data_IF_504338640675
#
_entry.id   IF_504338640675
#
_cell.length_a   1.000
_cell.length_b   1.000
_cell.length_c   1.000
_cell.angle_alpha   90.00
_cell.angle_beta   90.00
_cell.angle_gamma   90.00
#
_symmetry.space_group_name_H-M   'P 1'
#
loop_
_entity.id
_entity.type
_entity.pdbx_description
1 polymer ?
#
# COMPACT_ATOMS: atom_id res chain seq x y z
N UNK A 1 -20.49 -6.35 -29.24
CA UNK A 1 -19.19 -6.68 -28.56
C UNK A 1 -18.02 -6.54 -29.28
N UNK A 2 -17.79 -6.20 -30.52
CA UNK A 2 -16.66 -5.77 -30.95
C UNK A 2 -16.17 -4.17 -30.49
N UNK A 3 -17.09 -3.51 -30.34
CA UNK A 3 -16.65 -1.89 -30.21
C UNK A 3 -16.28 -1.68 -28.59
N UNK A 4 -16.70 -2.36 -27.96
CA UNK A 4 -16.03 -2.35 -26.54
C UNK A 4 -14.66 -3.15 -25.77
N UNK A 5 -14.78 -4.40 -26.61
CA UNK A 5 -13.11 -4.60 -26.56
C UNK A 5 -12.29 -3.74 -27.42
N UNK A 6 -12.56 -3.12 -28.59
CA UNK A 6 -12.30 -2.10 -29.34
C UNK A 6 -11.93 -0.98 -28.42
N UNK A 7 -12.54 -0.57 -27.78
CA UNK A 7 -12.43 1.14 -26.94
C UNK A 7 -11.90 0.24 -25.55
N UNK A 8 -12.25 -0.59 -24.97
CA UNK A 8 -11.43 -1.42 -23.82
C UNK A 8 -9.69 -0.83 -24.46
N UNK A 9 -9.85 -1.78 -25.47
CA UNK A 9 -8.00 -1.82 -26.31
C UNK A 9 -7.38 -0.68 -26.61
N UNK A 10 -8.18 0.67 -27.36
CA UNK A 10 -7.47 1.68 -27.18
C UNK A 10 -6.90 2.61 -26.23
N UNK A 11 -8.01 2.42 -24.89
CA UNK A 11 -8.12 3.16 -23.85
C UNK A 11 -7.17 2.35 -22.88
N UNK A 12 -7.13 1.57 -22.79
CA UNK A 12 -6.08 0.85 -22.03
C UNK A 12 -5.02 -0.36 -22.22
N UNK A 13 -4.93 -0.63 -23.27
CA UNK A 13 -3.72 -1.92 -23.86
C UNK A 13 -2.71 -1.50 -24.48
N UNK A 14 -1.93 0.07 -23.70
CA UNK A 14 -0.99 -0.06 -23.54
C UNK A 14 0.07 -0.71 -22.93
N UNK A 15 1.05 -1.41 -23.08
CA UNK A 15 1.67 -2.68 -22.43
C UNK A 15 2.19 -1.67 -21.45
N UNK A 16 2.15 -3.01 -20.07
CA UNK A 16 2.19 -2.03 -18.33
C UNK A 16 4.08 -2.17 -18.77
N UNK A 17 4.40 -0.57 -18.53
CA UNK A 17 5.43 0.18 -18.72
C UNK A 17 5.94 -0.46 -17.17
N UNK A 18 7.42 -0.50 -16.88
CA UNK A 18 8.13 -1.25 -15.87
C UNK A 18 7.82 0.22 -14.51
N UNK A 19 7.77 1.60 -15.00
CA UNK A 19 7.12 2.34 -14.30
C UNK A 19 5.74 2.59 -13.52
N UNK A 20 4.77 2.17 -14.64
CA UNK A 20 3.62 1.58 -14.02
C UNK A 20 3.58 0.37 -13.02
N UNK A 21 4.34 -0.37 -13.39
CA UNK A 21 4.74 -1.58 -12.58
C UNK A 21 5.06 -1.14 -10.71
N UNK A 22 6.12 -0.30 -11.20
CA UNK A 22 6.51 0.14 -9.67
C UNK A 22 5.77 0.73 -8.80
N UNK A 23 5.43 1.69 -9.30
CA UNK A 23 4.18 2.95 -9.08
C UNK A 23 3.14 1.75 -8.10
N UNK A 24 2.51 0.93 -9.30
CA UNK A 24 1.50 0.06 -8.49
C UNK A 24 1.99 -1.00 -7.46
N UNK A 25 3.68 -1.41 -7.66
CA UNK A 25 3.87 -2.41 -6.41
C UNK A 25 3.77 -1.71 -5.17
N UNK A 26 3.92 -0.20 -5.08
CA UNK A 26 4.14 0.47 -3.95
C UNK A 26 2.96 0.31 -3.57
N UNK A 27 2.08 1.99 -4.45
CA UNK A 27 0.67 1.83 -3.79
C UNK A 27 -0.16 0.95 -3.31
N UNK A 28 0.32 -0.54 -3.64
CA UNK A 28 -0.59 -1.90 -3.43
C UNK A 28 0.25 -2.13 -2.25
N UNK A 29 1.50 -2.12 -2.22
CA UNK A 29 2.48 -2.42 -0.49
C UNK A 29 1.71 -1.44 0.66
N UNK A 30 1.33 -0.29 0.18
CA UNK A 30 1.20 0.66 0.83
C UNK A 30 -0.10 0.83 1.46
N UNK A 31 -0.91 -0.02 0.49
CA UNK A 31 -2.34 0.03 0.87
C UNK A 31 -2.28 -0.81 2.04
N UNK A 32 -1.58 -1.88 1.93
CA UNK A 32 -1.77 -3.29 2.66
C UNK A 32 -1.34 -2.79 4.43
N UNK A 33 -0.46 -2.00 4.11
CA UNK A 33 0.22 -1.43 5.96
C UNK A 33 -0.53 -0.72 6.05
N UNK A 34 -1.50 0.52 5.72
CA UNK A 34 -2.57 1.45 5.62
C UNK A 34 -3.93 0.13 6.60
N UNK A 35 -3.70 -1.15 5.76
CA UNK A 35 -4.80 -2.06 5.95
C UNK A 35 -4.75 -2.51 7.34
N UNK A 36 -3.53 -2.82 7.53
CA UNK A 36 -2.98 -3.34 9.23
C UNK A 36 -3.00 -2.39 9.85
N UNK A 37 -2.50 -0.95 9.83
CA UNK A 37 -2.38 -0.19 10.40
C UNK A 37 -4.05 0.54 11.14
N UNK A 38 -4.70 0.25 10.47
CA UNK A 38 -6.02 0.16 10.65
C UNK A 38 -6.63 -0.52 11.73
N UNK A 39 -6.50 -1.34 11.90
CA UNK A 39 -6.74 -2.65 12.77
C UNK A 39 -6.71 -2.07 13.81
N UNK A 40 -5.36 -1.32 14.74
CA UNK A 40 -5.08 -0.34 15.41
C UNK A 40 -5.40 0.51 16.04
N UNK A 41 -6.13 1.45 14.90
CA UNK A 41 -6.91 3.12 15.02
C UNK A 41 -8.46 3.08 14.95
N UNK A 42 -9.02 2.12 14.17
CA UNK A 42 -10.81 1.92 13.89
C UNK A 42 -11.22 0.37 15.23
N UNK A 43 -12.46 0.48 14.73
CA UNK A 43 -13.11 -0.72 15.24
C UNK A 43 -13.07 -1.74 14.08
N UNK A 44 -12.71 -1.70 13.11
CA UNK A 44 -12.32 -2.42 11.69
C UNK A 44 -11.34 -3.61 12.12
N UNK A 45 -11.52 -4.74 11.61
CA UNK A 45 -10.72 -6.09 11.25
C UNK A 45 -10.12 -5.31 10.07
N UNK A 46 -8.44 -5.75 9.73
CA UNK A 46 -8.13 -5.89 8.35
C UNK A 46 -8.89 -7.18 7.37
N UNK A 47 -9.82 -7.81 8.13
CA UNK A 47 -10.21 -8.33 7.16
C UNK A 47 -12.07 -7.98 6.42
N UNK A 48 -11.99 -7.34 7.12
CA UNK A 48 -13.90 -6.18 7.18
C UNK A 48 -13.29 -5.00 5.68
N UNK A 49 -12.39 -5.13 5.51
CA UNK A 49 -11.72 -3.83 4.65
C UNK A 49 -11.26 -4.45 3.23
N UNK A 50 -10.98 -3.31 2.41
CA UNK A 50 -10.55 -4.24 1.00
C UNK A 50 -9.90 -2.72 0.26
N UNK A 51 -9.15 -3.08 -0.67
CA UNK A 51 -7.95 -1.79 -1.32
C UNK A 51 -9.46 -2.19 -2.91
N UNK A 52 -9.00 -1.19 -3.32
CA UNK A 52 -8.85 -0.75 -5.01
C UNK A 52 -7.81 0.29 -5.43
N UNK A 53 -7.18 -0.45 -6.41
CA UNK A 53 -6.12 0.37 -6.80
C UNK A 53 -5.91 1.28 -8.34
N UNK A 54 -5.96 2.79 -8.20
CA UNK A 54 -6.07 3.18 -9.21
C UNK A 54 -4.10 3.50 -9.74
N UNK A 55 -4.43 2.72 -11.00
CA UNK A 55 -2.81 2.71 -11.15
C UNK A 55 -2.13 3.70 -11.56
N UNK A 56 -3.01 4.16 -12.62
CA UNK A 56 -2.83 5.43 -13.63
C UNK A 56 -2.75 6.31 -12.91
N UNK A 57 -3.62 6.53 -11.40
CA UNK A 57 -3.59 8.00 -10.08
C UNK A 57 -2.39 8.01 -9.40
N UNK A 58 -2.17 6.84 -9.22
CA UNK A 58 -0.72 6.47 -8.33
C UNK A 58 -1.70 6.45 -6.83
N UNK A 59 -2.82 6.02 -6.89
CA UNK A 59 -3.82 6.32 -5.86
C UNK A 59 -4.37 4.69 -5.13
N UNK A 60 -4.92 4.94 -4.40
CA UNK A 60 -5.93 3.76 -4.12
C UNK A 60 -7.14 3.72 -3.33
N UNK A 61 -8.23 3.09 -3.16
CA UNK A 61 -9.35 3.40 -2.53
C UNK A 61 -9.49 2.16 -1.42
N UNK A 62 -9.48 2.87 -0.14
CA UNK A 62 -9.28 1.61 1.27
C UNK A 62 -11.07 2.24 1.55
N UNK A 63 -12.37 0.91 1.70
CA UNK A 63 -13.27 0.64 1.57
C UNK A 63 -13.80 -0.47 2.70
N UNK A 64 -15.02 -0.38 3.09
CA UNK A 64 -15.34 -1.52 4.14
C UNK A 64 -16.19 -2.19 2.96
N UNK A 65 -15.58 -3.66 2.73
CA UNK A 65 -16.41 -4.70 1.69
C UNK A 65 -17.25 -5.39 2.40
N UNK A 66 -16.93 -5.76 3.90
CA UNK A 66 -17.94 -7.23 4.98
C UNK A 66 -18.31 -6.00 6.10
N UNK A 67 -19.87 -5.87 6.21
CA UNK A 67 -20.43 -5.59 7.51
C UNK A 67 -20.71 -6.94 8.27
N UNK A 68 -19.87 -6.86 8.98
CA UNK A 68 -19.97 -8.01 10.13
C UNK A 68 -20.39 -7.39 11.73
N UNK A 69 -20.36 -6.28 11.55
CA UNK A 69 -20.53 -5.32 12.74
C UNK A 69 -21.22 -3.78 12.82
N UNK A 70 -22.40 -3.60 13.20
CA UNK A 70 -23.24 -1.98 12.53
C UNK A 70 -21.79 -1.00 13.30
N UNK A 71 -20.81 -0.88 12.28
CA UNK A 71 -19.52 0.51 12.99
C UNK A 71 -20.01 1.41 11.85
N UNK A 72 -20.85 2.14 12.33
CA UNK A 72 -21.21 3.39 11.44
C UNK A 72 -20.41 4.25 11.70
N UNK A 73 -19.74 4.79 10.67
CA UNK A 73 -18.50 6.07 10.78
C UNK A 73 -17.18 5.62 10.80
N UNK A 74 -16.55 4.48 11.41
CA UNK A 74 -15.68 4.07 11.63
C UNK A 74 -14.18 4.25 11.01
N UNK A 75 -14.26 3.76 9.61
CA UNK A 75 -13.48 4.57 8.77
C UNK A 75 -13.69 6.25 8.66
N UNK A 76 -14.85 6.74 8.50
CA UNK A 76 -14.78 8.53 8.71
C UNK A 76 -14.47 8.64 9.47
N UNK A 77 -14.56 8.49 10.84
CA UNK A 77 -13.92 9.21 12.22
C UNK A 77 -12.47 8.37 12.21
N UNK A 78 -11.74 7.55 11.75
CA UNK A 78 -10.28 7.22 11.12
C UNK A 78 -9.52 8.14 10.33
N UNK A 79 -10.28 9.04 9.27
CA UNK A 79 -9.81 9.59 8.33
C UNK A 79 -9.95 11.08 8.70
N UNK A 80 -11.11 11.85 9.48
CA UNK A 80 -10.93 13.13 9.91
C UNK A 80 -10.58 13.08 11.12
N UNK A 81 -10.42 12.47 12.26
CA UNK A 81 -9.76 12.86 13.53
C UNK A 81 -8.60 11.71 13.73
N UNK A 82 -7.89 10.78 13.10
CA UNK A 82 -7.02 9.61 13.15
C UNK A 82 -6.17 10.18 12.54
N UNK A 83 -6.17 10.79 10.93
CA UNK A 83 -5.56 10.26 9.53
C UNK A 83 -3.90 10.63 9.53
N UNK A 84 -3.47 11.76 10.42
CA UNK A 84 -2.08 11.27 10.51
C UNK A 84 -1.24 10.32 11.52
N UNK A 85 -2.36 9.97 12.74
CA UNK A 85 -1.60 8.56 13.73
C UNK A 85 -1.66 7.32 12.92
N UNK A 86 -3.03 7.49 12.13
CA UNK A 86 -2.86 6.07 10.85
C UNK A 86 -2.18 5.93 10.08
N UNK A 87 -1.69 6.88 9.36
CA UNK A 87 -0.64 7.51 8.23
C UNK A 87 1.00 7.02 8.66
N UNK A 88 1.21 8.05 9.78
CA UNK A 88 2.33 7.53 10.76
C UNK A 88 2.63 6.23 11.08
N UNK A 89 1.94 5.09 12.01
CA UNK A 89 1.75 3.94 12.05
C UNK A 89 1.97 3.00 11.03
N UNK A 90 1.12 3.19 9.64
CA UNK A 90 1.50 2.11 8.68
C UNK A 90 2.90 2.90 7.94
N UNK A 91 3.81 3.69 7.99
CA UNK A 91 4.50 4.36 7.38
C UNK A 91 5.47 3.57 8.55
N UNK A 92 5.77 3.47 9.81
CA UNK A 92 6.86 2.97 10.61
C UNK A 92 6.57 1.51 10.51
N UNK A 93 5.78 1.02 9.95
CA UNK A 93 5.55 -0.45 9.84
C UNK A 93 6.59 -0.83 8.85
N UNK A 94 6.43 0.08 7.70
CA UNK A 94 7.51 -0.53 6.54
C UNK A 94 8.82 -0.73 6.98
N UNK A 95 9.74 -0.38 8.14
CA UNK A 95 11.02 -0.71 8.04
C UNK A 95 11.05 -2.04 8.84
N UNK A 96 10.19 -2.65 9.76
CA UNK A 96 10.54 -3.54 10.87
C UNK A 96 9.25 -4.39 10.52
N UNK A 97 9.96 -5.80 10.43
CA UNK A 97 9.01 -7.33 10.98
C UNK A 97 9.92 -8.25 12.16
N UNK A 98 8.71 -8.38 12.49
CA UNK A 98 9.11 -9.67 13.49
C UNK A 98 10.07 -10.87 12.89
N UNK A 99 9.68 -11.38 11.33
CA UNK A 99 10.71 -12.06 11.09
C UNK A 99 11.38 -11.51 9.97
N UNK A 100 12.15 -10.56 10.31
CA UNK A 100 13.38 -9.77 10.05
C UNK A 100 15.23 -10.58 10.42
N UNK A 101 16.06 -10.50 9.41
CA UNK A 101 15.70 -9.83 8.16
C UNK A 101 15.27 -10.69 7.23
N UNK A 102 14.76 -12.53 7.04
CA UNK A 102 14.60 -13.49 6.01
C UNK A 102 13.35 -12.77 5.44
N UNK A 103 12.29 -12.19 6.25
CA UNK A 103 11.03 -11.16 5.77
C UNK A 103 11.32 -10.52 5.05
N UNK A 104 12.06 -9.31 4.81
CA UNK A 104 12.73 -8.32 3.81
C UNK A 104 13.31 -8.79 2.70
N UNK A 105 14.36 -9.57 3.18
CA UNK A 105 15.87 -9.76 2.61
C UNK A 105 15.64 -11.03 1.18
N UNK A 106 14.75 -11.62 1.78
CA UNK A 106 14.57 -13.41 1.03
C UNK A 106 13.40 -13.36 -0.08
N UNK A 107 12.08 -12.35 1.15
CA UNK A 107 10.59 -13.31 0.18
C UNK A 107 9.81 -11.13 0.00
N UNK A 108 10.79 -10.33 0.32
CA UNK A 108 9.64 -9.17 0.29
C UNK A 108 8.91 -8.22 1.28
N UNK A 109 8.19 -9.22 1.74
CA UNK A 109 7.15 -9.83 2.94
C UNK A 109 6.79 -11.02 3.32
N UNK A 110 5.76 -10.78 4.40
CA UNK A 110 5.08 -11.97 4.64
C UNK A 110 3.76 -11.42 5.18
N UNK A 111 2.94 -12.54 5.92
CA UNK A 111 1.37 -12.51 6.06
C UNK A 111 1.43 -11.53 7.51
N UNK A 112 2.26 -11.27 8.22
CA UNK A 112 2.37 -10.38 9.77
C UNK A 112 2.83 -8.63 9.20
N UNK A 113 3.00 -8.58 8.07
CA UNK A 113 3.22 -7.16 7.89
C UNK A 113 2.89 -6.81 6.36
N UNK A 114 2.38 -7.73 5.59
CA UNK A 114 2.48 -6.93 4.44
C UNK A 114 1.50 -7.72 3.39
N UNK A 115 1.01 -9.17 3.39
CA UNK A 115 -0.04 -9.58 3.38
C UNK A 115 -1.39 -9.87 4.08
N UNK A 116 -2.57 -9.31 3.47
CA UNK A 116 -3.63 -9.32 3.75
C UNK A 116 -4.50 -10.74 3.29
N UNK A 117 -5.31 -11.31 4.27
CA UNK A 117 -6.20 -12.73 4.09
C UNK A 117 -7.53 -12.38 3.37
N UNK A 118 -7.81 -11.26 3.20
CA UNK A 118 -9.21 -10.56 2.11
C UNK A 118 -9.40 -9.02 1.83
N UNK A 119 -9.62 -8.60 0.95
CA UNK A 119 -9.65 -7.56 0.78
C UNK A 119 -8.68 -6.79 -0.48
N UNK A 120 -8.12 -8.00 -0.83
CA UNK A 120 -6.42 -7.53 -1.86
C UNK A 120 -7.28 -7.63 -3.37
N UNK A 121 -7.48 -6.64 -4.00
CA UNK A 121 -7.71 -7.05 -5.48
C UNK A 121 -6.98 -7.87 -6.57
N UNK A 122 -5.70 -8.02 -6.00
CA UNK A 122 -4.80 -8.47 -6.68
C UNK A 122 -4.35 -10.18 -6.24
N UNK A 123 -4.64 -10.40 -4.88
CA UNK A 123 -4.44 -11.82 -4.48
C UNK A 123 -3.03 -11.88 -3.57
N UNK A 124 -2.75 -10.55 -2.82
CA UNK A 124 -1.52 -10.37 -2.77
C UNK A 124 -0.22 -10.77 -3.77
N UNK A 125 -0.76 -10.30 -5.10
CA UNK A 125 0.64 -10.86 -6.23
C UNK A 125 1.48 -9.46 -6.35
N UNK A 126 3.02 -9.55 -6.19
CA UNK A 126 3.25 -8.48 -6.39
C UNK A 126 3.64 -8.02 -5.58
N UNK A 127 3.14 -8.52 -3.96
CA UNK A 127 3.61 -7.11 -2.69
C UNK A 127 4.87 -7.99 -2.01
N UNK A 128 6.41 -6.36 -2.00
CA UNK A 128 7.39 -6.20 -1.91
C UNK A 128 7.77 -5.05 -0.99
N UNK A 129 7.49 -5.15 0.34
CA UNK A 129 8.05 -4.24 1.03
C UNK A 129 9.60 -3.50 0.69
N UNK A 130 10.15 -3.40 0.18
CA UNK A 130 11.30 -3.36 -0.98
C UNK A 130 10.62 -2.06 -1.37
N UNK A 131 9.43 -1.85 -2.35
CA UNK A 131 9.51 -0.78 -2.81
C UNK A 131 8.88 -0.20 -1.98
N UNK A 132 8.77 -0.15 -1.01
CA UNK A 132 8.61 1.35 0.50
C UNK A 132 10.21 1.59 1.03
N UNK A 133 10.78 0.41 1.48
CA UNK A 133 12.08 1.16 2.03
C UNK A 133 12.99 0.59 1.32
N UNK A 134 13.63 0.11 0.26
CA UNK A 134 14.70 -0.48 -0.29
C UNK A 134 15.13 -2.25 0.34
N UNK A 135 15.93 -2.86 -0.66
CA UNK A 135 16.52 -4.07 -0.60
C UNK A 135 15.54 -5.04 -0.95
N UNK A 136 15.50 -5.93 -0.61
CA UNK A 136 14.67 -7.31 -0.90
C UNK A 136 14.99 -8.32 -1.86
N UNK A 137 14.43 -8.77 -2.51
CA UNK A 137 14.56 -10.09 -4.02
C UNK A 137 14.65 -9.33 -5.02
N UNK A 138 13.89 -8.33 -4.95
CA UNK A 138 13.95 -7.24 -5.86
C UNK A 138 15.40 -6.03 -6.48
N UNK A 139 15.97 -6.49 -5.60
CA UNK A 139 17.65 -5.55 -5.49
C UNK A 139 17.37 -3.90 -5.27
N UNK A 140 15.80 -3.47 -4.92
CA UNK A 140 15.44 -2.43 -4.61
C UNK A 140 16.45 -1.64 -3.61
N UNK A 141 16.91 -0.44 -4.96
CA UNK A 141 17.98 0.47 -4.32
C UNK A 141 17.66 1.69 -3.81
N UNK A 142 16.42 2.26 -3.82
CA UNK A 142 15.73 3.04 -2.60
C UNK A 142 14.40 2.94 -3.17
N UNK A 143 13.86 2.72 -1.61
CA UNK A 143 12.12 2.37 -1.68
C UNK A 143 11.56 3.94 -1.62
N UNK A 144 10.34 3.94 -1.58
CA UNK A 144 9.56 5.80 -2.21
C UNK A 144 9.48 6.33 -0.94
N UNK A 145 9.72 5.45 0.40
CA UNK A 145 9.37 5.73 1.62
C UNK A 145 11.04 6.12 2.30
N UNK A 146 11.88 5.99 1.71
CA UNK A 146 13.37 5.95 2.13
C UNK A 146 13.35 7.68 1.32
N UNK A 147 13.05 7.65 0.05
CA UNK A 147 13.65 8.35 -0.82
C UNK A 147 12.85 9.84 -0.03
N UNK A 148 11.59 9.83 0.25
CA UNK A 148 10.88 10.83 0.79
C UNK A 148 11.13 11.16 2.28
N UNK A 149 11.32 10.65 2.83
CA UNK A 149 12.28 10.91 4.05
C UNK A 149 13.96 11.59 4.06
N UNK A 150 14.72 11.51 3.12
CA UNK A 150 15.81 12.10 3.02
C UNK A 150 15.53 13.39 1.98
N UNK A 151 14.31 13.48 0.82
CA UNK A 151 13.97 15.02 0.83
C UNK A 151 13.56 15.62 1.20
N UNK A 152 12.78 15.43 2.42
CA UNK A 152 12.14 16.29 3.82
C UNK A 152 13.51 16.66 4.53
N UNK A 153 14.44 15.72 4.94
CA UNK A 153 15.88 16.69 5.55
C UNK A 153 16.59 17.06 4.61
N UNK A 154 16.51 16.67 3.49
CA UNK A 154 17.44 18.03 2.53
C UNK A 154 16.48 19.54 2.46
N UNK A 155 15.33 19.62 2.66
CA UNK A 155 14.58 20.48 2.47
C UNK A 155 14.95 21.67 4.02
N UNK A 156 14.60 20.85 4.67
CA UNK A 156 14.92 21.28 6.47
C UNK A 156 16.49 21.78 6.02
N UNK A 157 17.17 21.38 5.46
CA UNK A 157 18.74 21.76 6.04
C UNK A 157 19.08 22.79 4.86
N UNK A 158 17.69 23.28 3.86
CA UNK A 158 17.54 23.82 2.68
C UNK A 158 17.23 25.41 3.65
N UNK A 159 16.26 25.38 4.81
CA UNK A 159 16.00 26.69 5.22
C UNK A 159 17.07 27.13 6.14
N UNK A 160 17.82 26.38 6.52
CA UNK A 160 19.14 26.89 7.71
C UNK A 160 20.05 27.37 7.07
#
# INVERSE_FOLDING_TARGET
MAARAWLLNQTYAQEESEVAAAIRRVTHAYCHLLIHALANHSSYSSNSVAEYLLERQASALIYVAKYTSFNLGGLATLAEQHLQRWIDSATQSAWTCVHDPVCLAERGGCHKCLAVAFGCERFNKGLDRGYLVGGGPQDIREGYLYTAQQSVALSALAEE
#
